data_IF_637147057722
#
_entry.id   IF_637147057722
#
_cell.length_a   1.000
_cell.length_b   1.000
_cell.length_c   1.000
_cell.angle_alpha   90.00
_cell.angle_beta   90.00
_cell.angle_gamma   90.00
#
_symmetry.space_group_name_H-M   'P 1'
#
loop_
_entity.id
_entity.type
_entity.pdbx_description
1 polymer ?
#
# COMPACT_ATOMS: atom_id res chain seq x y z
N UNK A 1 -1.92 38.73 -10.63
CA UNK A 1 -2.19 37.72 -9.86
C UNK A 1 -2.28 36.40 -9.55
N UNK A 2 -1.32 36.04 -8.77
CA UNK A 2 -0.66 34.67 -8.91
C UNK A 2 -1.68 33.54 -8.22
N UNK A 3 -2.03 32.88 -8.90
CA UNK A 3 -2.35 31.49 -9.40
C UNK A 3 -1.96 30.71 -7.39
N UNK A 4 -2.88 30.78 -6.51
CA UNK A 4 -2.38 29.91 -5.17
C UNK A 4 -2.46 28.56 -5.22
N UNK A 5 -1.39 28.18 -5.97
CA UNK A 5 -0.96 26.79 -6.23
C UNK A 5 -1.11 26.07 -4.70
N UNK A 6 -2.10 25.29 -4.41
CA UNK A 6 -1.95 24.25 -3.52
C UNK A 6 -2.90 24.61 -2.21
N UNK A 7 -3.98 25.66 -2.43
CA UNK A 7 -4.76 26.40 -1.18
C UNK A 7 -5.82 25.52 -0.47
N UNK A 8 -6.06 24.17 -0.93
CA UNK A 8 -6.83 23.14 -1.15
C UNK A 8 -6.31 22.03 -0.11
N UNK A 9 -4.93 22.16 -0.75
CA UNK A 9 -4.13 21.04 -0.04
C UNK A 9 -3.63 21.08 1.76
N UNK A 10 -4.84 19.77 2.06
CA UNK A 10 -4.65 19.59 3.44
C UNK A 10 -2.94 19.38 3.96
N UNK A 11 -2.06 19.85 4.72
CA UNK A 11 -0.94 19.24 4.75
C UNK A 11 -0.70 18.82 6.53
N UNK A 12 -0.41 17.80 6.80
CA UNK A 12 0.43 17.85 8.17
C UNK A 12 1.66 17.82 8.38
N UNK A 13 2.84 18.77 9.09
CA UNK A 13 3.64 18.97 9.46
C UNK A 13 4.37 17.63 10.67
N UNK A 14 5.05 16.70 10.76
CA UNK A 14 5.34 15.97 11.92
C UNK A 14 6.88 15.70 11.81
N UNK A 15 6.86 16.92 12.57
CA UNK A 15 8.33 17.32 12.64
C UNK A 15 8.40 17.29 13.96
N UNK A 16 9.62 17.21 14.91
CA UNK A 16 9.74 17.19 15.85
C UNK A 16 10.82 18.51 16.02
N UNK A 17 11.79 18.85 15.08
CA UNK A 17 12.39 19.94 15.56
C UNK A 17 11.33 21.72 14.96
N UNK A 18 10.91 22.28 16.12
CA UNK A 18 10.49 23.20 15.63
C UNK A 18 10.94 24.39 15.05
N UNK A 19 12.07 24.42 14.84
CA UNK A 19 12.62 25.08 13.48
C UNK A 19 13.02 24.37 12.34
N UNK A 20 13.22 23.59 12.35
CA UNK A 20 12.73 23.05 10.88
C UNK A 20 10.92 23.04 10.39
N UNK A 21 10.17 22.63 11.57
CA UNK A 21 8.81 22.79 11.10
C UNK A 21 8.09 24.17 10.94
N UNK A 22 8.79 25.19 11.54
CA UNK A 22 8.15 26.91 11.14
C UNK A 22 9.02 27.06 10.15
N UNK A 23 9.97 26.60 10.05
CA UNK A 23 11.07 26.73 8.36
C UNK A 23 10.09 26.44 7.20
N UNK A 24 9.77 25.08 7.34
CA UNK A 24 8.65 24.59 6.40
C UNK A 24 7.73 25.19 6.10
N UNK A 25 6.68 25.49 7.13
CA UNK A 25 5.27 25.94 7.11
C UNK A 25 5.68 27.48 6.49
N UNK A 26 6.45 28.71 6.69
CA UNK A 26 6.24 29.68 6.59
C UNK A 26 6.84 29.67 4.69
N UNK A 27 7.58 28.69 4.39
CA UNK A 27 8.18 28.71 3.02
C UNK A 27 6.88 28.41 2.26
N UNK A 28 6.41 26.89 2.66
CA UNK A 28 4.93 26.53 1.96
C UNK A 28 3.99 27.36 1.87
N UNK A 29 3.67 28.59 2.98
CA UNK A 29 2.65 29.63 2.86
C UNK A 29 3.16 30.44 1.57
N UNK A 30 4.02 30.46 1.01
CA UNK A 30 4.65 31.60 -0.15
C UNK A 30 4.51 30.70 -1.22
N UNK A 31 4.05 29.76 -1.41
CA UNK A 31 3.61 28.68 -2.55
C UNK A 31 2.40 28.22 -2.84
N UNK A 32 1.25 28.61 -1.49
CA UNK A 32 -0.12 29.00 -1.79
C UNK A 32 -0.65 27.89 -0.53
N UNK A 33 0.11 26.96 0.22
CA UNK A 33 -0.38 26.32 1.21
C UNK A 33 -0.89 27.23 1.99
N UNK A 34 -2.48 26.69 3.20
CA UNK A 34 -2.95 27.15 3.87
C UNK A 34 -3.40 26.63 5.29
N UNK A 35 -3.67 25.32 4.91
CA UNK A 35 -4.21 24.13 5.64
C UNK A 35 -3.26 23.49 6.43
N UNK A 36 -2.39 23.60 7.75
CA UNK A 36 -1.75 22.76 8.26
C UNK A 36 -1.72 22.57 9.53
N UNK A 37 -1.51 20.95 9.52
CA UNK A 37 -1.40 20.38 11.00
C UNK A 37 -0.42 20.02 11.44
N UNK A 38 0.37 20.89 12.52
CA UNK A 38 1.77 20.49 13.23
C UNK A 38 1.99 19.17 14.19
N UNK A 39 2.63 18.54 14.34
CA UNK A 39 2.75 17.44 15.38
C UNK A 39 4.40 17.27 15.24
N UNK A 40 4.63 17.15 16.67
CA UNK A 40 5.87 16.87 17.23
C UNK A 40 6.50 15.48 17.93
N UNK A 41 5.36 14.69 18.00
CA UNK A 41 5.74 13.07 18.34
C UNK A 41 4.02 12.33 17.69
N UNK A 42 4.73 10.64 17.97
CA UNK A 42 4.40 9.97 17.19
C UNK A 42 2.79 9.90 17.75
N UNK A 43 2.64 9.77 19.20
CA UNK A 43 1.46 9.78 19.25
C UNK A 43 -0.24 10.68 18.65
N UNK A 44 0.44 12.02 18.59
CA UNK A 44 -0.08 12.99 17.90
C UNK A 44 -0.11 12.75 16.15
N UNK A 45 0.72 12.55 15.93
CA UNK A 45 0.76 11.87 14.22
C UNK A 45 -0.72 10.68 13.79
N UNK A 46 -0.40 9.63 14.87
CA UNK A 46 -1.50 8.64 14.93
C UNK A 46 -2.73 9.19 14.98
N UNK A 47 -3.32 9.77 16.11
CA UNK A 47 -4.57 11.02 16.77
C UNK A 47 -5.00 11.55 15.12
N UNK A 48 -3.91 12.53 14.66
CA UNK A 48 -3.97 13.76 13.49
C UNK A 48 -4.88 12.26 11.95
N UNK A 49 -3.68 11.57 11.87
CA UNK A 49 -4.29 10.77 10.61
C UNK A 49 -6.13 9.30 11.26
N UNK A 50 -6.25 9.74 12.38
CA UNK A 50 -7.42 8.88 12.84
C UNK A 50 -8.61 10.30 12.75
N UNK A 51 -8.20 11.31 12.80
CA UNK A 51 -9.21 12.25 12.70
C UNK A 51 -9.56 12.81 11.72
N UNK A 52 -8.63 12.96 10.64
CA UNK A 52 -8.65 13.88 9.48
C UNK A 52 -8.09 13.25 8.43
N UNK A 53 -8.30 13.41 6.98
CA UNK A 53 -7.90 13.20 5.89
C UNK A 53 -6.64 14.16 5.13
N UNK A 54 -5.38 13.97 4.82
CA UNK A 54 -4.48 14.46 4.57
C UNK A 54 -4.31 14.35 3.34
N UNK A 55 -3.57 14.98 2.58
CA UNK A 55 -3.01 15.56 1.06
C UNK A 55 -1.77 15.18 1.21
N UNK A 56 -1.18 15.84 2.28
CA UNK A 56 0.34 16.03 1.70
C UNK A 56 0.84 16.04 3.41
N UNK A 57 1.96 14.55 3.61
CA UNK A 57 2.54 14.20 4.45
C UNK A 57 4.07 14.57 4.87
N UNK A 58 4.46 15.56 5.62
CA UNK A 58 6.19 15.45 5.82
C UNK A 58 6.10 15.18 7.36
N UNK A 59 6.96 14.13 7.50
CA UNK A 59 7.04 13.58 8.64
C UNK A 59 8.70 13.14 8.92
N UNK A 60 9.13 13.61 10.01
CA UNK A 60 9.93 13.05 10.53
C UNK A 60 10.35 11.46 10.72
N UNK A 61 11.15 10.59 9.86
CA UNK A 61 11.74 9.41 10.27
C UNK A 61 11.35 8.84 11.50
N UNK A 62 12.04 9.62 12.05
CA UNK A 62 12.16 9.66 13.79
C UNK A 62 11.39 10.75 14.33
N UNK A 63 10.10 10.29 15.15
CA UNK A 63 9.21 11.33 15.28
C UNK A 63 9.17 11.52 16.78
N UNK A 64 10.09 12.21 17.78
CA UNK A 64 9.97 11.78 19.53
C UNK A 64 10.55 10.86 19.87
N UNK A 65 11.59 10.55 18.97
CA UNK A 65 12.28 9.06 19.20
C UNK A 65 11.56 7.78 18.87
N UNK A 66 10.75 8.01 17.81
CA UNK A 66 9.71 6.62 17.67
C UNK A 66 9.86 6.57 16.15
N UNK A 67 10.07 5.62 15.80
CA UNK A 67 9.98 5.46 14.01
C UNK A 67 8.19 5.62 13.43
N UNK A 68 8.41 6.60 12.74
CA UNK A 68 7.24 6.64 11.76
C UNK A 68 6.64 6.01 10.68
N UNK A 69 8.02 5.19 10.06
CA UNK A 69 7.59 3.97 9.29
C UNK A 69 6.53 3.53 9.39
N UNK A 70 6.36 2.42 10.92
CA UNK A 70 4.88 1.76 10.56
C UNK A 70 3.93 2.25 10.64
N UNK A 71 3.53 3.68 11.41
CA UNK A 71 2.58 4.69 10.82
C UNK A 71 1.99 4.98 9.23
N UNK A 72 2.93 5.64 8.66
CA UNK A 72 3.02 5.29 7.12
C UNK A 72 2.66 3.87 6.48
N UNK A 73 3.30 2.68 6.71
CA UNK A 73 2.77 1.45 6.46
C UNK A 73 1.73 1.15 6.56
N UNK A 74 1.03 1.38 7.90
CA UNK A 74 -0.18 1.26 8.04
C UNK A 74 -1.00 1.68 7.39
N UNK A 75 -1.31 3.33 7.07
CA UNK A 75 -1.89 4.33 6.53
C UNK A 75 -2.14 3.70 5.03
N UNK A 76 -0.72 3.25 5.15
CA UNK A 76 -0.78 2.45 2.95
C UNK A 76 -1.16 1.36 2.89
N UNK A 77 -1.64 0.70 3.92
CA UNK A 77 -2.26 -0.77 4.11
C UNK A 77 -3.44 -0.72 4.18
N UNK A 78 -4.09 0.61 4.56
CA UNK A 78 -5.60 0.48 4.56
C UNK A 78 -5.83 0.57 6.34
N UNK A 79 -5.08 0.47 6.88
CA UNK A 79 -5.10 -0.08 8.44
C UNK A 79 -5.27 1.76 9.14
N UNK A 80 -5.73 2.16 8.68
CA UNK A 80 -6.05 3.76 9.25
C UNK A 80 -7.58 4.32 8.49
N UNK A 81 -8.51 5.08 9.28
CA UNK A 81 -9.68 5.19 9.24
C UNK A 81 -9.99 6.12 7.61
N UNK A 82 -8.84 6.53 6.66
CA UNK A 82 -8.97 7.13 5.81
C UNK A 82 -7.80 7.03 4.42
N UNK A 83 -8.31 7.31 3.15
CA UNK A 83 -7.57 6.89 2.08
C UNK A 83 -6.26 6.69 2.00
N UNK A 84 -6.08 5.95 1.84
CA UNK A 84 -4.11 5.61 1.59
C UNK A 84 -3.28 6.59 0.73
N UNK A 85 -4.13 7.64 -0.40
CA UNK A 85 -3.45 8.04 -1.03
C UNK A 85 -2.63 9.53 -0.58
N UNK A 86 -2.17 9.95 0.60
CA UNK A 86 -1.71 11.37 1.10
C UNK A 86 -0.07 11.24 0.35
N UNK A 87 0.39 12.49 -0.22
CA UNK A 87 1.89 12.26 -1.01
C UNK A 87 2.48 12.23 0.33
N UNK A 88 3.83 11.12 0.46
CA UNK A 88 4.60 11.22 1.66
C UNK A 88 5.80 11.76 1.84
N UNK A 89 6.60 12.59 2.62
CA UNK A 89 8.04 12.86 2.26
C UNK A 89 8.17 12.25 3.75
N UNK A 90 9.33 11.70 3.82
CA UNK A 90 9.74 11.31 5.40
C UNK A 90 11.35 11.93 5.19
N UNK A 91 11.73 12.89 6.25
CA UNK A 91 13.13 13.56 6.61
C UNK A 91 13.63 12.41 6.86
N UNK A 92 14.90 12.14 6.28
CA UNK A 92 16.19 11.43 7.66
C UNK A 92 17.01 11.79 8.11
N UNK A 93 17.17 11.86 9.45
CA UNK A 93 18.42 12.38 10.39
C UNK A 93 19.73 11.52 9.67
N UNK A 94 19.56 10.09 9.28
CA UNK A 94 21.24 9.37 8.17
C UNK A 94 20.90 8.98 7.41
N UNK A 95 21.79 8.12 6.76
CA UNK A 95 21.79 7.66 5.79
C UNK A 95 22.00 6.40 5.50
N UNK A 96 22.09 5.59 6.84
CA UNK A 96 22.54 4.35 6.78
C UNK A 96 21.95 3.32 5.61
N UNK A 97 21.94 2.29 5.01
CA UNK A 97 21.45 1.46 3.96
C UNK A 97 19.90 0.74 4.77
N UNK A 98 20.28 0.15 5.76
CA UNK A 98 19.25 -0.17 6.37
C UNK A 98 18.13 0.45 6.99
N UNK A 99 18.71 1.38 7.66
CA UNK A 99 17.51 2.58 7.50
C UNK A 99 16.83 3.11 6.82
N UNK A 100 17.42 3.26 5.40
CA UNK A 100 16.59 3.97 4.23
C UNK A 100 15.98 2.80 4.19
N UNK A 101 16.51 1.29 4.26
CA UNK A 101 15.47 0.59 3.54
C UNK A 101 14.39 0.20 4.19
N UNK A 102 14.73 0.22 5.33
CA UNK A 102 13.26 0.68 6.77
C UNK A 102 12.31 1.39 6.27
N UNK A 103 12.48 2.89 6.38
CA UNK A 103 11.67 4.20 5.48
C UNK A 103 11.68 3.73 4.41
N UNK A 104 12.23 3.14 3.21
CA UNK A 104 11.68 3.15 2.06
C UNK A 104 10.40 1.91 1.94
N UNK A 105 10.41 1.43 2.70
CA UNK A 105 9.20 -0.07 2.78
C UNK A 105 8.32 0.09 3.64
N UNK A 106 8.13 1.49 3.98
CA UNK A 106 6.98 2.56 4.57
C UNK A 106 6.09 2.99 3.03
N UNK A 107 6.55 2.83 2.27
CA UNK A 107 5.99 3.45 1.32
C UNK A 107 6.39 5.28 1.00
N UNK A 108 6.62 5.85 1.31
CA UNK A 108 6.94 7.00 1.04
C UNK A 108 6.73 7.85 0.02
N UNK A 109 6.37 8.57 -0.99
CA UNK A 109 6.71 8.88 -1.77
C UNK A 109 7.92 9.47 -1.84
N UNK A 110 8.41 10.03 -1.29
CA UNK A 110 10.10 11.04 -1.32
C UNK A 110 10.62 10.79 -0.27
N UNK A 111 11.79 10.52 0.23
CA UNK A 111 12.64 10.38 1.08
C UNK A 111 13.62 11.71 0.91
N UNK A 112 14.58 12.69 2.14
CA UNK A 112 15.05 13.73 2.37
C UNK A 112 16.13 13.61 3.23
N UNK A 113 17.68 13.78 3.21
CA UNK A 113 17.90 13.91 4.15
C UNK A 113 18.21 15.13 4.93
N UNK A 114 18.25 15.23 5.93
CA UNK A 114 18.32 16.73 7.13
C UNK A 114 19.67 16.87 6.94
N UNK A 115 20.22 17.93 7.00
CA UNK A 115 19.33 19.15 6.54
C UNK A 115 18.46 19.59 5.48
N UNK A 116 17.12 19.87 5.55
CA UNK A 116 16.28 19.88 4.38
C UNK A 116 16.20 21.26 4.14
N UNK A 117 16.35 21.98 3.09
CA UNK A 117 15.90 23.70 2.45
C UNK A 117 14.64 22.95 1.65
N UNK A 118 13.42 23.98 1.63
CA UNK A 118 12.05 24.13 1.50
C UNK A 118 12.55 23.84 0.11
N UNK A 119 13.02 25.11 -0.78
CA UNK A 119 13.25 24.83 -2.59
C UNK A 119 13.24 23.67 -2.87
N UNK A 120 14.53 22.68 -2.59
CA UNK A 120 14.06 21.32 -3.50
C UNK A 120 12.77 20.82 -3.14
N UNK A 121 12.48 20.72 -1.41
CA UNK A 121 11.13 19.75 -1.26
C UNK A 121 9.61 20.82 -1.83
N UNK A 122 9.90 21.65 -2.23
CA UNK A 122 8.46 22.41 -3.05
C UNK A 122 8.78 22.34 -4.49
N UNK A 123 9.84 22.02 -5.27
CA UNK A 123 9.98 21.80 -6.40
C UNK A 123 10.03 20.10 -6.29
N UNK A 124 10.01 19.08 -5.93
CA UNK A 124 9.88 17.70 -5.63
C UNK A 124 8.06 17.85 -5.39
N UNK A 125 7.57 18.42 -4.89
CA UNK A 125 5.61 18.67 -4.52
C UNK A 125 5.40 18.66 -5.62
N UNK A 126 6.05 19.79 -6.57
CA UNK A 126 5.83 20.20 -7.92
C UNK A 126 5.25 19.24 -8.67
N UNK A 127 7.03 18.17 -9.43
CA UNK A 127 7.66 17.07 -9.68
C UNK A 127 6.25 16.09 -9.35
N UNK A 128 5.35 15.91 -8.15
CA UNK A 128 4.51 15.01 -7.61
C UNK A 128 3.26 15.30 -8.19
N UNK A 129 3.00 16.86 -8.09
CA UNK A 129 1.45 17.01 -8.68
C UNK A 129 1.60 17.03 -10.51
N UNK A 130 2.65 16.94 -10.84
CA UNK A 130 2.60 16.19 -12.62
C UNK A 130 2.74 15.02 -12.85
N UNK A 131 3.61 14.22 -12.28
CA UNK A 131 3.95 12.71 -12.50
C UNK A 131 3.85 12.11 -11.09
N UNK A 132 3.18 11.63 -10.35
CA UNK A 132 3.19 10.82 -9.63
C UNK A 132 3.43 9.14 -9.97
N UNK A 133 4.00 8.69 -9.47
CA UNK A 133 4.90 7.10 -9.83
C UNK A 133 3.23 6.34 -9.44
N UNK A 134 2.59 5.60 -10.47
CA UNK A 134 1.61 4.44 -10.12
C UNK A 134 2.45 3.64 -8.64
N UNK A 135 1.42 3.04 -7.56
CA UNK A 135 1.31 1.83 -6.99
C UNK A 135 1.67 1.04 -6.85
N UNK A 136 2.01 -0.23 -6.38
CA UNK A 136 2.51 -1.56 -6.29
C UNK A 136 1.44 -2.21 -4.81
N UNK A 137 0.44 -3.33 -5.45
CA UNK A 137 0.15 -4.02 -3.90
C UNK A 137 1.14 -5.81 -3.93
N UNK A 138 1.73 -5.51 -2.59
CA UNK A 138 2.08 -7.03 -2.00
C UNK A 138 1.36 -7.34 -0.73
N UNK A 139 1.75 -8.39 -0.47
CA UNK A 139 1.10 -8.63 1.11
C UNK A 139 1.93 -8.12 1.83
N UNK A 140 2.82 -7.34 2.05
CA UNK A 140 3.31 -6.30 2.88
C UNK A 140 3.79 -5.22 2.48
N UNK A 141 3.60 -4.81 1.36
CA UNK A 141 4.01 -3.70 0.83
C UNK A 141 2.60 -2.79 -0.27
N UNK A 142 2.07 -1.69 0.39
CA UNK A 142 1.10 -0.99 -0.66
C UNK A 142 1.81 0.01 -1.02
N UNK A 143 2.30 0.84 -1.70
CA UNK A 143 2.93 1.96 -2.18
C UNK A 143 3.54 2.29 -3.32
N UNK A 144 4.52 3.49 -3.46
CA UNK A 144 5.31 3.68 -5.25
C UNK A 144 5.93 2.67 -5.83
N UNK A 145 5.98 2.20 -7.01
CA UNK A 145 6.80 1.91 -7.28
C UNK A 145 8.01 2.30 -7.66
N UNK A 146 9.21 1.20 -7.06
CA UNK A 146 10.62 1.45 -6.90
C UNK A 146 11.20 0.20 -7.69
N UNK A 147 10.68 -0.53 -8.87
CA UNK A 147 11.38 -1.62 -9.20
C UNK A 147 11.93 -0.69 -10.38
N UNK A 148 13.27 -1.03 -10.97
CA UNK A 148 14.20 -0.57 -11.51
C UNK A 148 13.88 -1.99 -12.89
N UNK A 149 13.41 -2.98 -13.05
CA UNK A 149 13.08 -3.78 -13.96
C UNK A 149 12.04 -5.22 -13.33
N UNK A 150 11.41 -5.75 -14.35
CA UNK A 150 11.03 -7.33 -14.00
C UNK A 150 12.07 -7.88 -13.23
N UNK A 151 12.22 -9.14 -12.10
CA UNK A 151 12.87 -9.90 -11.77
C UNK A 151 12.20 -10.76 -12.61
N UNK A 152 13.38 -11.59 -13.54
CA UNK A 152 13.24 -13.07 -14.13
C UNK A 152 12.57 -13.91 -13.12
N UNK A 153 11.41 -14.53 -14.07
CA UNK A 153 10.47 -15.68 -12.90
C UNK A 153 9.53 -14.98 -11.82
N UNK A 154 9.45 -13.64 -11.86
CA UNK A 154 8.34 -13.53 -10.83
C UNK A 154 7.26 -12.86 -11.74
N UNK A 155 5.77 -13.13 -11.12
CA UNK A 155 4.78 -12.74 -11.59
C UNK A 155 4.60 -11.26 -11.56
N UNK A 156 3.69 -10.72 -12.80
CA UNK A 156 3.32 -9.36 -12.88
C UNK A 156 2.32 -8.50 -11.96
N UNK A 157 3.25 -8.24 -11.09
CA UNK A 157 2.67 -7.06 -10.41
C UNK A 157 1.80 -5.91 -10.83
N UNK A 158 0.66 -5.89 -11.08
CA UNK A 158 -0.07 -4.69 -11.75
C UNK A 158 0.25 -3.48 -10.39
N UNK A 159 0.30 -2.61 -11.78
CA UNK A 159 0.88 -1.05 -11.77
C UNK A 159 -0.71 -0.02 -11.22
N UNK A 160 -0.95 0.35 -10.38
CA UNK A 160 -2.34 0.88 -10.55
C UNK A 160 -2.00 2.49 -10.32
N UNK A 161 -2.45 3.04 -10.88
CA UNK A 161 -2.73 4.81 -11.09
C UNK A 161 -3.43 5.33 -9.67
N UNK A 162 -2.41 5.88 -8.55
CA UNK A 162 -3.73 6.29 -7.46
C UNK A 162 -4.13 8.00 -7.70
N UNK A 163 -5.11 8.50 -6.80
CA UNK A 163 -5.43 9.10 -6.99
C UNK A 163 -4.19 10.11 -6.33
N UNK A 164 -4.46 11.67 -7.38
CA UNK A 164 -2.88 12.67 -6.50
C UNK A 164 -3.89 13.69 -5.85
N UNK A 165 -3.68 14.19 -5.08
CA UNK A 165 -4.66 15.00 -4.26
C UNK A 165 -3.49 16.41 -4.47
N UNK A 166 -2.30 16.46 -4.35
CA UNK A 166 -1.71 17.87 -5.24
C UNK A 166 -1.89 17.82 -6.75
N UNK A 167 -2.54 17.11 -7.43
CA UNK A 167 -2.92 16.89 -8.77
C UNK A 167 -4.25 17.78 -8.60
N UNK A 168 -4.59 17.49 -8.25
CA UNK A 168 -6.19 17.48 -7.79
C UNK A 168 -6.47 19.17 -7.76
N UNK A 169 -5.62 19.46 -6.53
CA UNK A 169 -5.82 20.92 -5.62
C UNK A 169 -5.15 22.11 -7.21
N UNK A 170 -3.85 21.48 -7.64
CA UNK A 170 -3.48 22.70 -8.55
C UNK A 170 -4.18 22.72 -9.74
N UNK A 171 -5.13 21.63 -10.47
CA UNK A 171 -6.23 21.53 -11.33
C UNK A 171 -7.27 22.43 -10.87
N UNK A 172 -7.59 22.57 -9.47
CA UNK A 172 -9.10 22.77 -8.97
C UNK A 172 -10.19 21.87 -9.59
N UNK A 173 -9.46 20.35 -9.43
CA UNK A 173 -10.58 19.38 -9.91
C UNK A 173 -11.88 19.20 -8.75
N UNK A 174 -13.09 19.37 -8.66
CA UNK A 174 -13.97 19.03 -8.00
C UNK A 174 -14.09 18.31 -6.59
N UNK A 175 -14.23 18.73 -6.03
CA UNK A 175 -14.00 17.61 -4.37
C UNK A 175 -15.03 16.04 -4.80
N UNK A 176 -16.10 16.33 -5.60
CA UNK A 176 -16.83 14.91 -5.53
C UNK A 176 -16.08 14.08 -6.93
N UNK A 177 -15.61 14.78 -7.75
CA UNK A 177 -14.70 14.00 -8.98
C UNK A 177 -13.32 13.55 -7.95
N UNK A 178 -12.76 13.86 -7.65
CA UNK A 178 -11.21 13.92 -6.03
C UNK A 178 -11.95 12.55 -5.40
N UNK A 179 -13.46 12.39 -4.67
CA UNK A 179 -14.26 11.59 -3.96
C UNK A 179 -14.15 10.43 -4.73
N UNK A 180 -15.02 10.26 -5.66
CA UNK A 180 -15.83 9.54 -6.54
C UNK A 180 -13.72 8.18 -6.68
N UNK A 181 -13.03 9.23 -7.89
CA UNK A 181 -11.86 8.81 -7.75
C UNK A 181 -11.16 7.92 -6.82
N UNK A 182 -10.99 8.31 -5.49
CA UNK A 182 -10.27 8.53 -4.23
C UNK A 182 -11.27 6.82 -4.06
N UNK A 183 -12.21 6.65 -3.94
CA UNK A 183 -13.37 5.31 -3.50
C UNK A 183 -12.62 4.55 -4.38
N UNK A 184 -13.01 4.52 -5.85
CA UNK A 184 -13.06 3.60 -7.15
C UNK A 184 -11.47 2.72 -6.79
N UNK A 185 -10.73 3.40 -6.31
CA UNK A 185 -8.74 2.83 -6.05
C UNK A 185 -9.10 2.16 -4.64
N UNK A 186 -9.53 3.04 -4.15
CA UNK A 186 -9.18 1.98 -2.82
C UNK A 186 -10.10 0.72 -2.96
N UNK A 187 -11.35 0.40 -3.53
CA UNK A 187 -12.06 -0.69 -3.93
C UNK A 187 -11.05 -1.55 -4.80
N UNK A 188 -10.67 -0.97 -5.62
CA UNK A 188 -9.84 -1.96 -6.34
C UNK A 188 -8.14 -2.40 -5.44
N UNK A 189 -7.58 -1.30 -4.89
CA UNK A 189 -6.86 -1.74 -4.20
C UNK A 189 -6.72 -2.40 -3.30
N UNK A 190 -8.15 -2.95 -2.76
CA UNK A 190 -8.84 -3.88 -1.79
C UNK A 190 -8.71 -5.40 -2.21
N UNK A 191 -9.40 -4.92 -3.27
CA UNK A 191 -9.54 -6.15 -4.80
C UNK A 191 -8.01 -6.84 -4.94
N UNK A 192 -6.95 -6.26 -5.25
CA UNK A 192 -6.15 -6.48 -5.79
C UNK A 192 -4.86 -7.23 -4.16
N UNK A 193 -5.69 -6.82 -2.72
CA UNK A 193 -4.77 -7.27 -1.72
C UNK A 193 -5.49 -8.43 -1.48
N UNK A 194 -6.92 -8.80 -1.51
CA UNK A 194 -7.48 -9.73 -1.37
C UNK A 194 -7.48 -11.15 -2.55
N UNK A 195 -6.44 -10.40 -3.88
CA UNK A 195 -5.91 -11.59 -4.62
C UNK A 195 -4.45 -11.97 -4.55
N UNK A 196 -3.82 -11.17 -3.39
CA UNK A 196 -2.68 -11.91 -3.19
C UNK A 196 -2.42 -12.58 -1.91
N UNK A 197 -3.63 -12.24 -0.98
CA UNK A 197 -4.13 -12.92 -0.28
C UNK A 197 -4.26 -14.49 -0.45
N UNK A 198 -4.97 -15.03 -1.47
CA UNK A 198 -5.79 -16.06 -2.03
C UNK A 198 -4.44 -16.82 -2.46
N UNK A 199 -3.55 -16.14 -3.81
CA UNK A 199 -2.84 -16.76 -3.52
C UNK A 199 -1.33 -17.16 -2.54
N UNK A 200 -1.66 -16.33 -1.67
CA UNK A 200 -0.67 -16.85 -0.56
C UNK A 200 -1.00 -18.19 0.34
N UNK A 201 -2.66 -17.80 0.66
CA UNK A 201 -3.23 -19.39 1.14
C UNK A 201 -3.07 -20.34 0.65
N UNK A 202 -3.39 -20.64 -0.95
CA UNK A 202 -2.59 -21.55 -1.85
C UNK A 202 -1.52 -21.91 -1.94
N UNK A 203 -0.13 -21.03 -1.46
CA UNK A 203 1.21 -21.29 -1.41
C UNK A 203 1.15 -22.20 -0.38
N UNK A 204 0.58 -21.70 1.12
CA UNK A 204 0.75 -22.09 2.39
C UNK A 204 0.24 -23.97 2.35
N UNK A 205 -1.00 -23.61 1.36
CA UNK A 205 -1.85 -25.25 1.69
C UNK A 205 -0.67 -25.65 0.42
N UNK A 206 -0.60 -25.88 -0.01
CA UNK A 206 0.75 -26.60 -1.34
C UNK A 206 2.07 -26.85 -0.02
N UNK A 207 2.48 -25.86 0.50
CA UNK A 207 3.76 -25.76 1.47
C UNK A 207 3.50 -27.09 2.64
N UNK A 208 2.18 -26.96 3.33
CA UNK A 208 2.13 -27.83 4.36
C UNK A 208 1.82 -29.17 3.49
N UNK A 209 0.94 -29.46 2.29
CA UNK A 209 1.00 -30.70 2.01
C UNK A 209 2.14 -30.96 1.34
N UNK A 210 3.46 -30.48 1.28
CA UNK A 210 4.50 -31.35 0.91
C UNK A 210 5.43 -31.51 2.20
N UNK A 211 4.71 -31.19 3.43
CA UNK A 211 5.17 -31.43 4.66
C UNK A 211 5.00 -32.94 5.30
N UNK A 212 3.40 -33.29 4.66
CA UNK A 212 2.73 -34.01 4.97
C UNK A 212 3.21 -35.22 4.46
N UNK A 213 3.98 -35.22 2.93
CA UNK A 213 4.34 -35.84 2.12
C UNK A 213 5.93 -36.00 2.69
N UNK A 214 6.16 -35.49 2.85
CA UNK A 214 7.81 -35.46 2.81
C UNK A 214 8.67 -34.99 4.16
N UNK A 215 10.20 -35.81 4.57
CA UNK A 215 10.40 -35.38 5.80
C UNK A 215 11.13 -34.47 5.97
N UNK A 216 11.57 -33.75 4.79
CA UNK A 216 12.29 -32.46 4.98
C UNK A 216 11.40 -31.35 4.77
N UNK A 217 10.44 -30.74 6.07
CA UNK A 217 9.99 -29.94 6.45
C UNK A 217 11.14 -28.88 6.55
N UNK A 218 11.14 -27.65 6.42
CA UNK A 218 11.07 -26.49 6.45
C UNK A 218 10.68 -25.82 7.28
N UNK A 219 11.14 -26.00 8.60
CA UNK A 219 10.36 -25.16 10.05
C UNK A 219 10.11 -24.17 9.96
N UNK A 220 11.31 -23.51 9.32
CA UNK A 220 11.70 -21.68 9.41
C UNK A 220 10.09 -21.18 8.92
N UNK A 221 10.03 -22.05 7.73
CA UNK A 221 8.57 -21.35 6.43
C UNK A 221 7.11 -21.35 7.26
N UNK A 222 7.04 -22.27 8.34
CA UNK A 222 5.52 -22.70 8.85
C UNK A 222 5.48 -21.39 9.84
N UNK A 223 6.71 -20.47 10.90
CA UNK A 223 6.77 -19.35 11.03
C UNK A 223 6.28 -18.29 10.66
N UNK A 224 7.39 -18.00 9.84
CA UNK A 224 6.73 -17.01 8.97
C UNK A 224 5.37 -17.12 7.95
N UNK A 225 4.61 -17.92 8.16
CA UNK A 225 3.35 -18.32 7.43
C UNK A 225 2.27 -17.72 8.81
N UNK A 226 2.07 -18.17 10.23
CA UNK A 226 1.16 -17.84 11.01
C UNK A 226 1.60 -16.34 11.01
N UNK A 227 2.80 -15.46 11.22
CA UNK A 227 2.88 -14.22 11.01
C UNK A 227 2.03 -13.72 9.91
N UNK A 228 2.27 -14.29 8.67
CA UNK A 228 1.62 -13.46 7.35
C UNK A 228 -0.33 -13.85 7.78
N UNK A 229 -0.75 -15.42 7.78
CA UNK A 229 -1.84 -15.22 8.52
C UNK A 229 -2.56 -14.36 9.25
N UNK A 230 -1.70 -13.59 10.15
CA UNK A 230 -2.37 -12.67 11.19
C UNK A 230 -2.47 -11.05 10.76
N UNK A 231 -1.36 -11.35 9.53
CA UNK A 231 -1.82 -9.78 8.28
C UNK A 231 -3.10 -10.18 7.49
N UNK A 232 -2.94 -11.45 7.15
CA UNK A 232 -4.40 -11.57 6.26
C UNK A 232 -5.43 -11.14 7.27
N UNK A 233 -5.35 -11.93 8.19
CA UNK A 233 -6.85 -11.33 9.21
C UNK A 233 -7.34 -10.06 9.49
N UNK A 234 -5.67 -9.55 9.74
CA UNK A 234 -6.08 -8.15 10.44
C UNK A 234 -6.36 -6.67 8.78
N UNK A 235 -6.17 -7.13 7.77
CA UNK A 235 -6.59 -7.05 6.66
C UNK A 235 -7.54 -7.35 5.74
N UNK A 236 -8.56 -8.59 6.18
CA UNK A 236 -10.14 -8.44 5.94
C UNK A 236 -10.77 -7.28 5.85
N UNK A 237 -11.44 -7.54 4.94
CA UNK A 237 -12.32 -6.06 5.04
C UNK A 237 -13.52 -6.38 6.71
N UNK A 238 -13.58 -5.34 7.24
CA UNK A 238 -14.60 -5.31 8.03
C UNK A 238 -16.11 -4.66 7.59
N UNK A 239 -16.10 -5.34 6.64
CA UNK A 239 -17.63 -4.16 6.08
C UNK A 239 -18.71 -5.32 6.77
N UNK A 240 -19.64 -4.72 6.82
CA UNK A 240 -21.34 -5.41 7.52
C UNK A 240 -21.52 -5.72 6.87
N UNK A 241 -21.60 -7.06 6.13
CA UNK A 241 -21.65 -8.03 5.22
C UNK A 241 -21.35 -9.42 5.95
N UNK A 242 -22.30 -9.82 6.29
CA UNK A 242 -22.31 -11.68 7.24
C UNK A 242 -21.04 -12.52 6.55
N UNK A 243 -20.59 -12.32 5.28
CA UNK A 243 -20.06 -12.70 5.15
C UNK A 243 -18.33 -13.08 5.04
N UNK A 244 -18.24 -11.12 4.94
CA UNK A 244 -16.58 -10.92 5.64
C UNK A 244 -16.45 -11.18 7.35
N UNK A 245 -17.31 -11.41 8.23
CA UNK A 245 -17.59 -11.75 9.26
C UNK A 245 -17.20 -13.24 9.80
N UNK A 246 -17.80 -14.14 8.56
CA UNK A 246 -17.71 -15.57 8.97
C UNK A 246 -16.24 -15.85 8.23
N UNK A 247 -15.68 -15.29 7.11
CA UNK A 247 -14.40 -15.22 7.06
C UNK A 247 -13.46 -14.44 7.68
N UNK A 248 -13.59 -13.51 8.17
CA UNK A 248 -12.05 -13.16 9.01
C UNK A 248 -12.29 -13.59 10.54
N UNK A 249 -13.51 -14.77 10.89
CA UNK A 249 -13.39 -15.53 12.01
C UNK A 249 -13.06 -16.91 11.30
N UNK A 250 -13.06 -17.12 10.32
CA UNK A 250 -12.97 -18.53 10.06
C UNK A 250 -11.23 -18.56 10.03
N UNK A 251 -10.53 -17.10 9.43
CA UNK A 251 -8.80 -17.19 9.78
C UNK A 251 -8.57 -16.51 10.61
N UNK A 252 -8.92 -16.15 11.34
CA UNK A 252 -8.67 -16.24 12.88
C UNK A 252 -8.94 -17.47 13.63
N UNK A 253 -9.85 -18.31 13.52
CA UNK A 253 -9.28 -20.03 14.11
C UNK A 253 -8.60 -20.19 13.28
N UNK A 254 -8.31 -20.54 12.09
CA UNK A 254 -7.14 -21.07 11.57
C UNK A 254 -5.85 -20.60 12.11
N UNK A 255 -6.03 -19.27 12.77
CA UNK A 255 -4.80 -18.69 12.96
C UNK A 255 -4.47 -18.57 14.63
N UNK A 256 -5.42 -19.01 15.18
CA UNK A 256 -4.90 -19.38 16.63
C UNK A 256 -4.78 -21.17 16.57
N UNK A 257 -5.26 -22.20 15.86
CA UNK A 257 -4.93 -23.86 15.47
C UNK A 257 -3.34 -23.52 14.93
N UNK A 258 -2.86 -22.41 14.18
CA UNK A 258 -1.45 -22.53 13.41
C UNK A 258 -0.19 -21.98 14.79
N UNK A 259 -0.96 -20.67 15.33
CA UNK A 259 0.33 -20.42 16.28
C UNK A 259 -0.13 -21.69 17.16
N UNK A 260 -1.10 -21.85 17.97
CA UNK A 260 -0.72 -23.45 19.08
C UNK A 260 -0.39 -24.46 18.41
N UNK A 261 -0.22 -24.94 17.30
CA UNK A 261 0.30 -25.64 16.71
C UNK A 261 2.26 -25.11 16.04
N UNK A 262 2.81 -24.19 15.85
CA UNK A 262 3.61 -23.31 15.42
C UNK A 262 4.89 -23.66 17.20
N UNK A 263 4.09 -22.92 18.25
CA UNK A 263 4.45 -23.12 19.48
C UNK A 263 4.79 -24.21 20.12
N UNK A 264 4.10 -24.91 19.55
CA UNK A 264 3.80 -26.65 19.84
C UNK A 264 5.53 -27.13 19.18
N UNK A 265 5.75 -26.38 17.68
CA UNK A 265 6.55 -26.96 16.92
C UNK A 265 7.94 -26.47 17.47
N UNK A 266 8.06 -25.60 17.47
CA UNK A 266 9.25 -24.56 18.18
C UNK A 266 9.97 -24.96 19.22
N UNK A 267 9.22 -25.38 20.09
CA UNK A 267 9.26 -26.05 21.62
C UNK A 267 9.97 -27.57 21.97
N UNK A 268 10.34 -27.90 20.86
CA UNK A 268 11.18 -29.48 20.97
C UNK A 268 10.43 -30.42 20.72
N UNK A 269 8.74 -30.57 20.53
CA UNK A 269 8.39 -31.65 20.37
C UNK A 269 6.86 -31.96 20.93
N UNK A 270 5.94 -33.04 20.05
CA UNK A 270 6.03 -34.10 19.24
C UNK A 270 5.00 -33.70 18.26
N UNK A 271 5.44 -33.84 16.63
CA UNK A 271 4.37 -33.76 15.36
C UNK A 271 3.21 -33.04 15.53
N UNK A 272 3.00 -32.13 14.71
CA UNK A 272 0.99 -31.16 14.91
C UNK A 272 0.53 -32.71 14.43
N UNK A 273 -0.35 -32.89 14.92
CA UNK A 273 -1.66 -33.90 14.61
C UNK A 273 -1.79 -34.13 13.07
N UNK A 274 -1.43 -34.63 12.05
CA UNK A 274 -1.73 -35.02 10.73
C UNK A 274 -3.36 -34.89 10.85
N UNK A 275 -4.22 -34.54 11.27
CA UNK A 275 -5.68 -34.82 11.35
C UNK A 275 -5.90 -33.00 11.42
N UNK A 276 -4.85 -31.63 12.25
CA UNK A 276 -5.02 -30.52 12.51
C UNK A 276 -4.93 -30.15 11.20
N UNK A 277 -3.05 -30.86 10.59
CA UNK A 277 -3.27 -30.09 9.60
C UNK A 277 -3.88 -30.50 8.74
N UNK A 278 -4.76 -31.05 8.49
CA UNK A 278 -5.67 -31.63 7.36
C UNK A 278 -6.67 -30.64 7.81
N UNK A 279 -7.07 -29.78 9.05
CA UNK A 279 -8.54 -29.07 8.86
C UNK A 279 -7.65 -28.05 8.72
N UNK A 280 -6.36 -27.61 8.74
CA UNK A 280 -5.73 -26.73 8.79
C UNK A 280 -6.05 -25.91 7.03
N UNK A 281 -5.28 -27.09 6.29
CA UNK A 281 -5.24 -27.14 5.06
C UNK A 281 -6.62 -26.81 4.33
N UNK A 282 -8.17 -27.17 4.80
CA UNK A 282 -9.39 -27.09 4.09
C UNK A 282 -9.82 -25.69 4.63
N UNK A 283 -9.26 -24.92 5.47
CA UNK A 283 -9.73 -23.87 5.73
C UNK A 283 -9.15 -22.83 5.13
N UNK A 284 -7.47 -23.34 4.82
CA UNK A 284 -6.86 -22.32 4.26
C UNK A 284 -7.62 -22.34 2.14
N UNK A 285 -7.68 -23.57 2.13
CA UNK A 285 -8.71 -23.76 0.38
C UNK A 285 -9.50 -23.42 0.31
N UNK A 286 -10.84 -23.24 1.58
CA UNK A 286 -11.77 -22.47 1.73
C UNK A 286 -12.06 -20.71 1.46
N UNK A 287 -11.18 -20.47 2.63
CA UNK A 287 -10.75 -18.92 2.73
C UNK A 287 -10.19 -18.52 0.89
N UNK A 288 -9.50 -19.14 0.02
CA UNK A 288 -8.78 -18.69 -1.20
C UNK A 288 -9.99 -18.85 -2.26
N UNK A 289 -10.68 -19.73 -2.12
CA UNK A 289 -12.14 -20.21 -2.88
C UNK A 289 -12.94 -18.79 -2.69
N UNK A 290 -13.33 -18.32 -1.58
CA UNK A 290 -14.12 -17.77 -1.37
C UNK A 290 -13.57 -15.73 -1.80
N UNK A 291 -12.72 -15.83 -1.18
CA UNK A 291 -12.17 -14.50 -1.99
C UNK A 291 -12.43 -14.19 -3.27
N UNK A 292 -11.58 -15.44 -3.65
CA UNK A 292 -11.70 -16.19 -5.29
C UNK A 292 -12.97 -15.59 -6.05
N UNK A 293 -14.03 -15.80 -5.48
CA UNK A 293 -15.43 -15.96 -5.83
C UNK A 293 -15.94 -14.51 -5.58
N UNK A 294 -15.21 -13.71 -4.34
CA UNK A 294 -15.61 -12.22 -4.00
C UNK A 294 -14.81 -11.10 -5.03
N UNK A 295 -13.58 -11.44 -5.63
CA UNK A 295 -13.25 -11.55 -6.47
C UNK A 295 -13.86 -11.27 -8.38
N UNK A 296 -14.30 -12.28 -8.14
CA UNK A 296 -14.56 -12.64 -9.47
C UNK A 296 -16.28 -12.24 -9.96
N UNK A 297 -16.71 -11.83 -8.99
CA UNK A 297 -18.07 -10.86 -8.81
C UNK A 297 -18.13 -10.01 -9.90
N UNK A 298 -18.96 -10.06 -11.25
CA UNK A 298 -18.69 -8.66 -12.03
C UNK A 298 -18.87 -7.61 -11.28
N UNK A 299 -17.43 -6.84 -11.58
CA UNK A 299 -17.69 -5.32 -11.56
C UNK A 299 -18.26 -4.46 -12.79
N UNK A 300 -19.35 -4.13 -12.10
CA UNK A 300 -20.08 -3.37 -13.10
C UNK A 300 -19.74 -3.27 -13.97
N UNK A 301 -19.92 -2.73 -15.42
CA UNK A 301 -19.30 -2.85 -16.81
C UNK A 301 -18.60 -1.41 -16.84
N UNK A 302 -17.37 -1.74 -17.06
CA UNK A 302 -16.43 -0.26 -17.24
C UNK A 302 -16.77 0.16 -18.56
N UNK A 303 -16.96 1.40 -18.33
CA UNK A 303 -17.18 2.67 -19.73
C UNK A 303 -16.02 2.35 -20.39
N UNK A 304 -16.55 1.33 -21.84
CA UNK A 304 -15.07 1.59 -22.97
C UNK A 304 -14.67 2.94 -23.02
N UNK A 305 -13.06 2.84 -22.71
CA UNK A 305 -12.26 3.76 -23.33
C UNK A 305 -13.02 4.65 -24.48
N UNK A 306 -13.39 5.06 -24.85
CA UNK A 306 -13.23 6.02 -26.15
C UNK A 306 -12.12 6.29 -26.63
N UNK A 307 -11.37 5.47 -27.42
CA UNK A 307 -10.57 5.94 -28.40
C UNK A 307 -10.90 6.95 -29.33
N UNK A 308 -10.30 8.11 -28.93
CA UNK A 308 -10.08 9.44 -29.47
C UNK A 308 -9.20 9.03 -31.13
N UNK A 309 -10.13 9.41 -32.54
CA UNK A 309 -9.41 9.00 -33.69
C UNK A 309 -8.26 9.45 -33.50
N UNK A 310 -7.22 9.58 -34.02
CA UNK A 310 -6.10 9.82 -34.53
C UNK A 310 -6.26 10.75 -35.70
N UNK A 311 -5.83 11.89 -36.12
CA UNK A 311 -6.41 12.52 -37.19
C UNK A 311 -5.01 11.64 -38.31
N UNK A 312 -5.82 11.05 -39.33
CA UNK A 312 -4.96 10.45 -40.60
C UNK A 312 -4.24 11.52 -41.12
N UNK A 313 -2.78 11.47 -41.16
CA UNK A 313 -1.95 11.96 -42.26
C UNK A 313 -2.03 10.99 -43.17
N UNK A 314 -2.80 11.15 -44.44
CA UNK A 314 -2.44 10.30 -46.00
C UNK A 314 -1.67 10.16 -46.81
N UNK A 315 -0.55 9.31 -46.79
CA UNK A 315 0.44 9.22 -47.75
C UNK A 315 0.72 7.41 -48.53
N UNK A 316 0.14 7.45 -49.53
CA UNK A 316 1.10 6.67 -50.22
C UNK A 316 1.36 5.09 -50.15
N UNK A 317 0.62 4.57 -51.16
CA UNK A 317 0.69 3.04 -52.07
C UNK A 317 1.75 2.27 -51.46
N UNK A 318 2.21 0.56 -51.72
CA UNK A 318 2.73 -0.08 -52.46
C UNK A 318 3.96 -0.89 -51.28
N UNK A 319 3.56 -2.51 -51.55
CA UNK A 319 4.75 -3.02 -51.31
C UNK A 319 4.53 -4.37 -50.52
N UNK A 320 4.02 -5.63 -50.91
CA UNK A 320 3.72 -6.51 -50.53
C UNK A 320 4.86 -7.02 -50.49
N UNK A 321 4.88 -7.88 -49.04
CA UNK A 321 5.25 -9.35 -49.29
C UNK A 321 5.46 -9.87 -46.92
N UNK A 322 5.15 -10.91 -47.38
CA UNK A 322 5.32 -11.86 -46.00
C UNK A 322 6.32 -12.54 -46.66
N UNK A 323 7.31 -12.88 -44.84
CA UNK A 323 6.74 -14.46 -44.65
C UNK A 323 7.01 -14.48 -42.61
N UNK A 324 6.84 -15.61 -42.13
CA UNK A 324 7.01 -16.20 -41.31
C UNK A 324 8.44 -16.09 -40.68
N UNK A 325 8.19 -16.34 -39.29
CA UNK A 325 8.43 -16.98 -38.74
C UNK A 325 7.97 -16.59 -36.72
#
# INVERSE_FOLDING_TARGET
MGSTRYNSTRTILAVDNKVIRIGLREAFKHSGFRAFTEVAEQGALVQALNTASFDLIIASAELGGFSAAPIISAMRNGRMPHHPFPIVIMLLAESDQDFVRKISNAGPDHMMLLPVAPGPMLKRIDDFALSRRPFVVTLDYTGPDRRKGLRPGCEEIPLVDVPNPLRASTRNIPDEIRQSEIELTEIHLHALRLGRYSVQLRWIDNTIRAMLTNIEANFGKIVSFARTMKRIAADMPSDDTTLSDDMALRLENVLDDLDSGADAILLGGPTIDRQRLIGILATCRDAASAIEDLIDLPSAPRPRRGGTPKPGHGDGLMGMTLPHC
#
